data_IF_358211967554
#
_entry.id   IF_358211967554
#
_cell.length_a   1.000
_cell.length_b   1.000
_cell.length_c   1.000
_cell.angle_alpha   90.00
_cell.angle_beta   90.00
_cell.angle_gamma   90.00
#
_symmetry.space_group_name_H-M   'P 1'
#
loop_
_entity.id
_entity.type
_entity.pdbx_description
1 polymer ?
#
# COMPACT_ATOMS: atom_id res chain seq x y z
N UNK A 1 -7.51 -24.58 1.18
CA UNK A 1 -7.17 -23.66 1.61
C UNK A 1 -7.94 -22.34 0.93
N UNK A 2 -8.58 -21.25 0.91
CA UNK A 2 -8.96 -20.38 0.03
C UNK A 2 -7.74 -19.92 -0.52
N UNK A 3 -7.79 -19.82 -1.83
CA UNK A 3 -7.00 -18.83 -2.68
C UNK A 3 -7.46 -18.00 -3.29
N UNK A 4 -6.31 -17.00 -3.86
CA UNK A 4 -7.08 -15.48 -4.44
C UNK A 4 -6.20 -14.80 -5.36
N UNK A 5 -6.93 -14.84 -6.37
CA UNK A 5 -5.82 -14.28 -7.31
C UNK A 5 -5.77 -12.61 -6.99
N UNK A 6 -4.68 -12.14 -7.33
CA UNK A 6 -4.12 -10.68 -6.80
C UNK A 6 -3.84 -9.90 -8.55
N UNK A 7 -4.33 -8.39 -8.31
CA UNK A 7 -4.07 -8.06 -9.96
C UNK A 7 -3.17 -6.56 -9.09
N UNK A 8 -1.89 -6.47 -9.77
CA UNK A 8 -1.50 -4.85 -9.72
C UNK A 8 -2.31 -3.79 -10.31
N UNK A 9 -2.63 -3.26 -9.83
CA UNK A 9 -3.33 -1.49 -10.75
C UNK A 9 -2.31 -0.34 -9.86
N UNK A 10 -1.78 0.31 -11.34
CA UNK A 10 -0.82 1.12 -11.27
C UNK A 10 -1.94 2.46 -10.99
N UNK A 11 -2.21 3.43 -9.94
CA UNK A 11 -3.19 4.46 -9.33
C UNK A 11 -1.96 5.64 -10.01
N UNK A 12 -0.99 5.77 -10.15
CA UNK A 12 -0.26 6.81 -10.95
C UNK A 12 1.50 6.43 -10.53
N UNK A 13 1.79 7.30 -10.92
CA UNK A 13 3.53 7.34 -10.92
C UNK A 13 4.09 8.68 -10.32
N UNK A 14 4.85 8.40 -9.32
CA UNK A 14 6.02 9.53 -9.00
C UNK A 14 7.25 9.40 -9.79
N UNK A 15 7.98 10.23 -10.13
CA UNK A 15 9.47 10.45 -10.58
C UNK A 15 10.24 11.01 -9.54
N UNK A 16 11.20 10.52 -8.99
CA UNK A 16 12.37 10.81 -7.65
C UNK A 16 13.47 10.27 -7.94
N UNK A 17 14.15 10.21 -7.26
CA UNK A 17 15.24 9.80 -7.21
C UNK A 17 14.77 8.02 -6.17
N UNK A 18 15.55 7.20 -6.20
CA UNK A 18 15.48 5.94 -5.58
C UNK A 18 16.03 6.17 -4.20
N UNK A 19 16.57 7.05 -3.65
CA UNK A 19 17.14 7.02 -2.59
C UNK A 19 16.06 7.01 -1.23
N UNK A 20 14.78 7.99 -1.28
CA UNK A 20 13.86 7.19 -0.45
C UNK A 20 12.98 5.91 -0.42
N UNK A 21 13.22 5.19 -1.23
CA UNK A 21 12.72 3.94 -1.30
C UNK A 21 13.81 2.65 -0.49
N UNK A 22 15.17 3.29 -0.81
CA UNK A 22 16.19 2.73 -0.21
C UNK A 22 17.12 3.41 0.86
N UNK A 23 17.43 3.29 1.96
CA UNK A 23 18.37 3.71 2.93
C UNK A 23 19.90 3.22 2.28
N UNK A 24 19.96 4.74 2.70
CA UNK A 24 21.92 4.97 1.81
C UNK A 24 22.50 4.42 0.36
N UNK A 25 21.55 4.25 -0.26
CA UNK A 25 21.74 3.81 -1.90
C UNK A 25 20.70 4.77 -2.33
N UNK A 26 21.24 4.97 -3.82
CA UNK A 26 20.19 5.56 -4.78
C UNK A 26 20.25 7.22 -5.06
N UNK A 27 21.30 7.29 -4.36
CA UNK A 27 21.22 8.82 -4.42
C UNK A 27 21.77 9.67 -5.50
N UNK A 28 20.72 10.75 -6.69
CA UNK A 28 21.01 11.14 -7.66
C UNK A 28 20.33 9.93 -8.81
N UNK A 29 19.87 8.92 -8.30
CA UNK A 29 19.68 7.81 -9.07
C UNK A 29 18.00 7.94 -9.69
N UNK A 30 17.81 8.42 -10.98
CA UNK A 30 16.38 8.82 -11.36
C UNK A 30 15.55 7.40 -11.24
N UNK A 31 14.57 7.51 -10.44
CA UNK A 31 13.52 5.82 -10.61
C UNK A 31 12.24 6.49 -10.95
N UNK A 32 11.47 5.47 -11.55
CA UNK A 32 10.42 5.76 -11.74
C UNK A 32 9.53 5.03 -10.53
N UNK A 33 8.71 5.84 -9.88
CA UNK A 33 7.86 4.92 -8.51
C UNK A 33 6.68 4.99 -9.01
N UNK A 34 6.03 3.89 -8.82
CA UNK A 34 4.95 3.57 -9.18
C UNK A 34 3.85 3.66 -8.07
N UNK A 35 2.70 3.96 -7.86
CA UNK A 35 1.59 3.87 -7.14
C UNK A 35 0.71 2.70 -6.83
N UNK A 36 0.89 2.02 -6.43
CA UNK A 36 0.03 0.55 -6.54
C UNK A 36 -1.26 0.62 -5.31
N UNK A 37 -2.25 0.16 -5.68
CA UNK A 37 -3.51 -0.75 -5.65
C UNK A 37 -3.29 -2.05 -5.80
N UNK A 38 -3.86 -2.97 -4.88
CA UNK A 38 -3.54 -4.12 -4.98
C UNK A 38 -5.22 -4.77 -5.11
N UNK A 39 -5.78 -5.21 -6.20
CA UNK A 39 -6.87 -5.94 -6.38
C UNK A 39 -6.90 -7.60 -5.82
N UNK A 40 -8.09 -8.01 -4.61
CA UNK A 40 -7.64 -9.39 -4.68
C UNK A 40 -9.06 -9.81 -4.98
N UNK A 41 -9.27 -10.71 -5.52
CA UNK A 41 -10.71 -11.56 -6.27
C UNK A 41 -10.15 -13.12 -5.47
N UNK A 42 -11.45 -13.49 -5.60
CA UNK A 42 -11.58 -14.98 -5.10
C UNK A 42 -12.78 -15.63 -3.69
N UNK A 43 -13.14 -16.61 -3.98
CA UNK A 43 -14.18 -16.91 -2.66
C UNK A 43 -15.66 -15.94 -2.43
N UNK A 44 -15.99 -15.47 -3.76
CA UNK A 44 -17.28 -14.37 -3.38
C UNK A 44 -16.31 -12.78 -2.44
N UNK A 45 -15.43 -12.75 -2.87
CA UNK A 45 -14.70 -11.67 -1.77
C UNK A 45 -14.03 -10.74 -3.53
N UNK A 46 -14.31 -9.83 -3.10
CA UNK A 46 -13.64 -8.49 -3.96
C UNK A 46 -12.85 -7.65 -3.01
N UNK A 47 -11.67 -7.32 -2.87
CA UNK A 47 -10.93 -6.47 -1.76
C UNK A 47 -9.98 -5.88 -2.81
N UNK A 48 -9.68 -4.63 -2.08
CA UNK A 48 -8.22 -3.91 -2.22
C UNK A 48 -7.45 -3.66 -1.12
N UNK A 49 -6.28 -3.89 -1.50
CA UNK A 49 -4.98 -3.21 -0.76
C UNK A 49 -4.51 -2.23 -1.22
N UNK A 50 -4.59 -0.81 -0.37
CA UNK A 50 -4.59 0.75 -0.41
C UNK A 50 -5.42 1.32 -1.82
N UNK A 51 -5.52 2.42 -2.10
CA UNK A 51 -6.71 2.93 -2.95
C UNK A 51 -5.73 3.92 -3.64
N UNK A 52 -4.53 4.13 -3.72
CA UNK A 52 -3.45 5.37 -4.28
C UNK A 52 -4.01 6.82 -4.06
N UNK A 53 -3.57 7.59 -5.22
CA UNK A 53 -3.59 8.99 -4.71
C UNK A 53 -4.77 9.43 -5.52
N UNK A 54 -5.40 10.81 -4.72
CA UNK A 54 -6.85 11.45 -5.01
C UNK A 54 -6.49 12.10 -6.15
N UNK A 55 -5.45 13.26 -6.40
CA UNK A 55 -5.57 13.84 -7.32
C UNK A 55 -3.84 14.51 -7.49
N UNK A 56 -4.03 14.30 -8.81
CA UNK A 56 -2.35 14.85 -9.18
C UNK A 56 -1.68 16.94 -8.45
N UNK A 57 -2.81 17.13 -9.28
CA UNK A 57 -2.64 18.74 -9.14
C UNK A 57 -2.46 19.13 -7.38
N UNK A 58 -3.04 18.16 -6.40
CA UNK A 58 -3.15 18.31 -5.10
C UNK A 58 -1.83 17.99 -4.80
N UNK A 59 -1.58 16.80 -4.99
CA UNK A 59 0.08 16.45 -4.72
C UNK A 59 0.89 17.23 -4.74
N UNK A 60 1.69 17.85 -6.04
CA UNK A 60 2.12 19.02 -6.28
C UNK A 60 1.83 20.44 -5.75
N UNK A 61 0.35 20.57 -5.17
CA UNK A 61 0.73 21.56 -4.35
C UNK A 61 0.73 21.23 -2.89
N UNK A 62 0.96 20.11 -2.17
CA UNK A 62 0.96 19.39 -0.80
C UNK A 62 2.34 19.39 -0.46
N UNK A 63 3.02 17.96 -1.49
CA UNK A 63 3.74 17.63 -0.83
C UNK A 63 5.00 17.76 -1.96
N UNK A 64 4.96 18.48 -2.63
CA UNK A 64 6.10 19.59 -3.39
C UNK A 64 5.91 19.60 -4.62
N UNK A 65 6.30 20.54 -5.85
CA UNK A 65 6.51 21.13 -7.03
C UNK A 65 7.15 20.05 -7.63
N UNK A 66 8.65 19.70 -7.10
CA UNK A 66 9.66 18.75 -6.92
C UNK A 66 9.27 17.13 -7.34
N UNK A 67 8.31 16.99 -6.59
CA UNK A 67 7.54 15.63 -6.68
C UNK A 67 6.52 15.40 -8.18
N UNK A 68 7.69 15.02 -8.98
CA UNK A 68 6.66 14.98 -10.37
C UNK A 68 5.62 13.67 -10.10
N UNK A 69 4.57 14.06 -10.15
CA UNK A 69 3.61 12.82 -10.46
C UNK A 69 3.04 12.77 -11.82
N UNK A 70 2.14 11.74 -12.20
CA UNK A 70 1.68 12.09 -13.69
C UNK A 70 0.64 10.86 -13.07
N UNK A 71 -0.69 10.24 -13.85
CA UNK A 71 -1.58 9.89 -13.65
C UNK A 71 -2.19 9.74 -15.25
N UNK A 72 -2.55 8.98 -15.93
CA UNK A 72 -2.68 8.23 -17.07
C UNK A 72 -4.85 8.28 -16.64
N UNK A 73 -5.03 8.22 -17.37
CA UNK A 73 -6.88 7.98 -17.38
C UNK A 73 -6.86 6.54 -17.16
N UNK A 74 -6.47 5.68 -17.61
CA UNK A 74 -6.70 4.21 -16.71
C UNK A 74 -5.87 3.96 -15.68
N UNK A 75 -5.55 5.24 -14.90
CA UNK A 75 -4.59 4.92 -13.94
C UNK A 75 -5.43 5.82 -13.00
N UNK A 76 -6.75 6.13 -13.27
CA UNK A 76 -7.44 6.64 -12.01
C UNK A 76 -8.16 5.47 -10.84
N UNK A 77 -8.47 5.22 -10.09
CA UNK A 77 -9.18 4.33 -9.28
C UNK A 77 -10.21 4.23 -10.00
N UNK A 78 -11.31 4.69 -10.85
CA UNK A 78 -12.28 3.94 -11.38
C UNK A 78 -11.62 3.54 -12.50
N UNK A 79 -11.18 4.26 -13.10
CA UNK A 79 -10.13 3.37 -14.96
C UNK A 79 -9.64 2.20 -14.44
N UNK A 80 -8.81 2.55 -13.60
CA UNK A 80 -8.07 0.97 -13.20
C UNK A 80 -8.85 -0.62 -12.93
N UNK A 81 -9.93 -0.16 -11.93
CA UNK A 81 -10.79 -0.94 -11.74
C UNK A 81 -11.71 -1.17 -13.06
N UNK A 82 -12.16 -0.44 -13.52
CA UNK A 82 -12.60 -0.63 -15.06
C UNK A 82 -12.03 -1.53 -15.83
N UNK A 83 -10.58 -1.71 -16.11
CA UNK A 83 -9.87 -2.60 -16.84
C UNK A 83 -9.80 -3.80 -16.17
N UNK A 84 -10.39 -4.06 -14.85
CA UNK A 84 -10.62 -5.43 -14.63
C UNK A 84 -12.10 -6.04 -14.02
N UNK A 85 -12.91 -5.09 -14.90
CA UNK A 85 -14.13 -5.61 -15.22
C UNK A 85 -15.18 -5.19 -13.83
N UNK A 86 -14.49 -4.37 -12.82
CA UNK A 86 -14.54 -3.63 -11.87
C UNK A 86 -15.47 -2.39 -11.47
N UNK A 87 -16.43 -1.67 -10.73
CA UNK A 87 -16.40 -0.58 -9.84
C UNK A 87 -16.35 -0.37 -8.75
N UNK A 88 -15.81 0.86 -7.71
CA UNK A 88 -16.20 1.09 -6.44
C UNK A 88 -17.33 0.57 -5.99
N UNK A 89 -18.35 0.08 -6.25
CA UNK A 89 -19.43 -0.58 -5.93
C UNK A 89 -19.16 -2.03 -5.44
N UNK A 90 -18.03 -2.56 -6.51
CA UNK A 90 -18.00 -3.87 -6.29
C UNK A 90 -16.98 -4.26 -5.04
N UNK A 91 -16.15 -3.43 -4.53
CA UNK A 91 -15.36 -3.81 -3.62
C UNK A 91 -16.21 -3.96 -2.31
N UNK A 92 -15.63 -5.08 -1.81
CA UNK A 92 -16.36 -4.90 -0.37
C UNK A 92 -15.56 -5.12 0.96
N UNK A 93 -14.26 -4.78 0.91
CA UNK A 93 -13.06 -4.63 1.41
C UNK A 93 -12.32 -3.60 1.15
N UNK A 94 -11.28 -2.93 1.90
CA UNK A 94 -10.46 -1.61 2.03
C UNK A 94 -9.06 -2.15 2.99
N UNK A 95 -7.99 -2.60 2.64
CA UNK A 95 -7.10 -2.84 3.55
C UNK A 95 -6.03 -1.77 3.43
N UNK A 96 -6.30 -1.03 3.90
CA UNK A 96 -5.31 0.13 3.79
C UNK A 96 -3.45 -0.14 4.69
N UNK A 97 -2.46 -0.46 4.33
CA UNK A 97 -1.11 -0.72 4.67
C UNK A 97 -0.70 0.37 5.64
N UNK A 98 -1.07 1.40 5.41
CA UNK A 98 -0.84 3.13 6.55
C UNK A 98 -1.78 3.87 5.39
N UNK A 99 -2.02 4.92 6.34
CA UNK A 99 -2.63 5.99 5.84
C UNK A 99 -2.22 7.67 5.09
N UNK A 100 -0.93 7.16 4.48
CA UNK A 100 -0.06 8.06 3.49
C UNK A 100 -1.48 8.38 2.28
N UNK A 101 -1.50 9.69 1.96
CA UNK A 101 -2.12 9.82 0.52
C UNK A 101 -1.58 9.06 -0.62
N UNK A 102 -0.63 8.77 -0.85
CA UNK A 102 -0.77 7.74 -1.83
C UNK A 102 -1.22 6.14 -2.04
N UNK A 103 -1.69 5.65 -0.57
CA UNK A 103 -2.38 4.67 -0.24
C UNK A 103 -3.37 4.71 0.25
N UNK A 104 -4.30 5.67 0.71
CA UNK A 104 -5.49 6.29 1.57
C UNK A 104 -6.12 7.13 0.81
N UNK A 105 -5.63 7.33 -0.63
CA UNK A 105 -6.20 8.88 -1.07
C UNK A 105 -7.20 8.52 -2.31
N UNK A 106 -7.80 7.42 -2.61
CA UNK A 106 -9.09 7.11 -2.69
C UNK A 106 -10.02 7.00 -2.24
N UNK A 107 -9.79 6.17 -0.75
CA UNK A 107 -10.91 5.66 0.00
C UNK A 107 -12.16 6.14 -0.10
N UNK A 108 -12.60 7.62 -0.12
CA UNK A 108 -13.91 8.46 -0.33
C UNK A 108 -14.61 7.72 -1.11
N UNK A 109 -13.86 7.01 -2.31
CA UNK A 109 -14.81 6.52 -3.36
C UNK A 109 -15.57 4.97 -2.95
N UNK A 110 -15.05 4.52 -1.93
CA UNK A 110 -15.71 2.78 -1.78
C UNK A 110 -16.57 3.25 -0.32
N UNK A 111 -17.81 3.99 -0.91
CA UNK A 111 -19.04 3.53 0.16
C UNK A 111 -19.81 2.42 0.76
N UNK A 112 -19.07 1.60 0.35
CA UNK A 112 -19.85 0.34 0.46
C UNK A 112 -18.70 -1.03 1.42
N UNK A 113 -17.86 -0.24 1.27
CA UNK A 113 -16.46 -1.25 1.98
C UNK A 113 -16.41 -1.26 3.15
N UNK A 114 -16.09 -2.40 3.84
CA UNK A 114 -15.08 -2.22 4.95
C UNK A 114 -13.54 -1.81 5.30
N UNK A 115 -13.12 -0.77 5.82
CA UNK A 115 -12.19 -0.62 5.15
C UNK A 115 -11.55 -1.23 6.97
N UNK A 116 -9.99 -1.41 6.98
CA UNK A 116 -9.04 -2.28 8.06
C UNK A 116 -7.59 -1.55 7.74
N UNK A 117 -7.77 -1.13 9.23
CA UNK A 117 -6.39 -0.59 9.43
C UNK A 117 -5.64 -0.53 11.09
N UNK A 118 -4.66 -0.41 11.04
CA UNK A 118 -4.28 -0.30 12.21
C UNK A 118 -4.54 0.74 13.08
N UNK A 119 -5.03 0.63 14.47
CA UNK A 119 -5.48 1.19 14.98
C UNK A 119 -4.55 2.53 15.43
N UNK A 120 -3.46 2.48 15.93
CA UNK A 120 -1.95 3.11 16.20
C UNK A 120 -1.98 4.13 14.61
N UNK A 121 -2.21 3.34 13.43
CA UNK A 121 -2.06 4.30 12.43
C UNK A 121 -2.95 5.26 11.92
N UNK A 122 -4.13 4.88 12.52
CA UNK A 122 -5.29 5.69 12.95
C UNK A 122 -4.88 7.20 13.62
N UNK A 123 -4.50 6.85 14.89
CA UNK A 123 -4.22 7.45 15.77
C UNK A 123 -2.78 8.68 15.67
N UNK A 124 -1.77 7.89 14.56
CA UNK A 124 -0.78 8.42 14.72
C UNK A 124 -1.13 9.73 13.06
N UNK A 125 -2.21 9.54 12.19
CA UNK A 125 -2.09 10.51 11.25
C UNK A 125 -2.86 11.76 11.77
N UNK A 126 -3.40 11.64 12.52
CA UNK A 126 -3.83 12.90 12.97
C UNK A 126 -2.52 14.00 13.99
N UNK A 127 -1.47 12.95 14.47
CA UNK A 127 -0.29 13.58 15.43
C UNK A 127 1.16 13.17 14.79
N UNK A 128 1.25 13.33 13.75
CA UNK A 128 2.42 12.53 13.11
C UNK A 128 3.55 13.15 13.40
N UNK A 129 4.76 12.96 13.59
CA UNK A 129 5.84 13.41 13.45
C UNK A 129 5.87 14.59 12.32
N UNK A 130 6.97 15.58 12.64
CA UNK A 130 7.37 16.80 11.88
C UNK A 130 7.41 16.66 10.61
N UNK A 131 8.29 15.57 10.31
CA UNK A 131 8.79 15.28 8.89
C UNK A 131 7.48 14.29 7.77
N UNK A 132 6.59 13.74 8.78
CA UNK A 132 5.92 12.88 7.95
C UNK A 132 4.12 13.41 7.88
N UNK A 133 4.67 14.64 8.73
CA UNK A 133 2.71 15.16 8.78
C UNK A 133 2.45 15.62 7.13
N UNK A 134 2.87 16.38 6.21
CA UNK A 134 2.84 16.36 4.77
C UNK A 134 2.51 14.99 4.20
N UNK A 135 2.27 14.08 4.42
CA UNK A 135 2.16 12.53 3.68
C UNK A 135 0.64 12.16 4.12
N UNK A 136 0.17 12.57 5.08
CA UNK A 136 -1.25 12.46 5.14
C UNK A 136 -1.75 13.73 5.34
N UNK A 137 -3.28 13.15 5.02
CA UNK A 137 -4.16 13.73 4.13
C UNK A 137 -5.93 13.33 4.75
N UNK A 138 -5.94 13.19 6.30
CA UNK A 138 -7.41 13.03 7.22
C UNK A 138 -8.15 12.98 6.25
N UNK A 139 -8.95 14.31 5.35
CA UNK A 139 -9.92 14.63 5.07
C UNK A 139 -10.02 13.73 4.05
N UNK A 140 -9.38 12.91 3.41
CA UNK A 140 -9.42 11.76 2.11
C UNK A 140 -9.86 10.41 2.96
N UNK A 141 -9.98 9.77 4.37
CA UNK A 141 -10.29 8.90 5.20
C UNK A 141 -10.57 8.90 5.93
N UNK A 142 -10.91 10.14 6.62
CA UNK A 142 -11.56 10.35 8.04
C UNK A 142 -12.86 10.27 7.78
N UNK A 143 -13.96 10.27 9.31
CA UNK A 143 -15.78 10.52 9.22
C UNK A 143 -16.28 11.21 8.03
N UNK A 144 -15.18 12.04 7.97
CA UNK A 144 -15.96 13.26 6.64
C UNK A 144 -16.47 12.52 5.39
N UNK A 145 -15.51 11.49 5.01
CA UNK A 145 -15.01 11.10 3.66
C UNK A 145 -15.52 9.32 3.45
N UNK A 146 -15.03 8.82 5.06
CA UNK A 146 -15.27 7.49 5.16
C UNK A 146 -16.54 7.25 6.53
N UNK A 147 -17.56 6.65 6.68
CA UNK A 147 -18.50 6.52 7.36
C UNK A 147 -17.93 5.95 8.46
N UNK A 148 -17.82 6.29 9.52
CA UNK A 148 -16.86 5.90 10.90
C UNK A 148 -17.64 4.21 10.82
N UNK A 149 -18.67 3.25 10.94
CA UNK A 149 -19.10 2.46 10.91
C UNK A 149 -18.98 1.49 10.00
N UNK A 150 -17.85 1.86 8.80
CA UNK A 150 -17.27 0.96 8.33
C UNK A 150 -15.45 0.48 8.24
N UNK A 151 -15.29 1.48 9.54
CA UNK A 151 -13.85 1.15 9.48
C UNK A 151 -13.99 0.01 10.77
N UNK A 152 -12.62 -0.68 10.47
CA UNK A 152 -12.74 -1.82 11.45
C UNK A 152 -11.14 -1.66 11.36
N UNK A 153 -10.63 -1.18 12.66
CA UNK A 153 -9.70 -0.91 13.97
C UNK A 153 -8.75 -2.04 14.50
N UNK A 154 -7.26 -2.49 13.51
CA UNK A 154 -7.11 -3.51 14.14
C UNK A 154 -6.15 -3.17 15.74
N UNK A 155 -5.84 -4.12 16.58
CA UNK A 155 -5.03 -3.93 17.34
C UNK A 155 -4.07 -5.07 17.42
N UNK A 156 -2.76 -5.54 16.30
CA UNK A 156 -2.06 -6.44 15.96
C UNK A 156 -2.83 -7.15 14.46
N UNK A 157 -2.17 -8.78 14.47
CA UNK A 157 -2.29 -9.50 13.57
C UNK A 157 -4.03 -9.87 13.79
N UNK A 158 -4.94 -9.83 12.41
CA UNK A 158 -6.16 -10.48 11.91
C UNK A 158 -6.03 -10.96 10.04
N UNK A 159 -6.50 -12.26 10.48
CA UNK A 159 -6.96 -12.78 9.27
C UNK A 159 -8.49 -12.10 8.93
N UNK A 160 -8.39 -11.13 8.06
CA UNK A 160 -9.68 -10.32 7.55
C UNK A 160 -11.10 -11.48 6.35
N UNK A 161 -10.30 -12.47 6.03
CA UNK A 161 -10.91 -13.60 5.39
C UNK A 161 -10.15 -14.79 5.36
N UNK A 162 -10.25 -16.03 5.48
CA UNK A 162 -9.65 -17.44 5.46
C UNK A 162 -8.65 -16.87 4.08
N UNK A 163 -7.19 -16.86 4.80
CA UNK A 163 -6.16 -17.04 3.58
C UNK A 163 -5.83 -14.96 2.97
N UNK A 164 -6.45 -14.14 3.80
CA UNK A 164 -6.41 -12.66 3.29
C UNK A 164 -5.80 -12.42 5.26
N UNK A 165 -4.23 -11.84 5.14
CA UNK A 165 -4.03 -11.81 7.10
C UNK A 165 -3.34 -10.81 6.82
N UNK A 166 -3.56 -9.43 7.82
CA UNK A 166 -3.23 -8.50 7.77
C UNK A 166 -2.34 -8.22 9.39
N UNK A 167 -0.72 -8.06 9.42
CA UNK A 167 -0.09 -7.76 10.20
C UNK A 167 0.94 -6.88 10.22
N UNK A 168 1.11 -6.71 11.40
CA UNK A 168 1.82 -5.50 11.64
C UNK A 168 2.98 -5.17 10.99
N UNK A 169 3.32 -3.82 10.35
CA UNK A 169 4.91 -4.23 9.95
C UNK A 169 5.16 -3.18 10.11
N UNK A 170 5.43 -2.15 11.45
CA UNK A 170 5.86 -1.23 11.69
C UNK A 170 7.30 -0.81 11.43
N UNK A 171 7.55 0.84 11.07
CA UNK A 171 9.04 0.88 10.79
C UNK A 171 9.04 2.04 9.81
N UNK A 172 8.06 1.97 8.49
CA UNK A 172 7.16 3.01 7.85
C UNK A 172 6.99 3.92 8.41
N UNK A 173 5.79 3.77 8.70
CA UNK A 173 4.95 4.22 9.98
C UNK A 173 4.95 3.59 11.26
N UNK A 174 4.17 3.82 12.72
CA UNK A 174 4.02 3.30 13.70
C UNK A 174 2.75 2.02 13.40
N UNK A 175 1.99 2.42 12.58
CA UNK A 175 0.80 1.81 12.47
C UNK A 175 0.74 1.16 11.29
N UNK A 176 1.96 1.16 10.33
CA UNK A 176 2.31 0.60 9.51
C UNK A 176 1.38 -1.06 9.32
N UNK A 177 1.25 -1.93 7.83
CA UNK A 177 0.50 -3.14 7.94
C UNK A 177 0.85 -3.81 7.03
N UNK A 178 1.46 -5.15 7.15
CA UNK A 178 1.26 -6.09 5.34
C UNK A 178 0.05 -6.70 5.63
N UNK A 179 -0.22 -7.04 4.28
CA UNK A 179 -1.27 -8.03 3.51
C UNK A 179 -0.35 -9.42 3.02
N UNK A 180 -0.59 -10.22 3.57
CA UNK A 180 -0.22 -11.92 3.67
C UNK A 180 -1.25 -12.62 2.23
N UNK A 181 -1.47 -12.72 1.52
CA UNK A 181 -2.42 -13.55 0.50
C UNK A 181 -2.27 -14.68 -0.13
N UNK A 182 -3.16 -15.94 0.52
CA UNK A 182 -2.65 -16.86 0.16
C UNK A 182 -2.77 -17.38 -1.80
N UNK A 183 -1.96 -17.04 -2.53
CA UNK A 183 -2.31 -17.63 -4.07
C UNK A 183 -2.10 -18.94 -4.79
N UNK A 184 -1.93 -19.11 -5.79
CA UNK A 184 -1.35 -20.39 -6.28
C UNK A 184 -0.58 -20.49 -6.44
N UNK A 185 0.67 -19.47 -6.14
CA UNK A 185 1.82 -19.08 -6.48
C UNK A 185 2.84 -19.51 -5.09
N UNK A 186 1.72 -19.64 -4.00
CA UNK A 186 2.20 -19.44 -2.43
C UNK A 186 1.64 -18.05 -2.26
N UNK A 187 2.27 -17.85 -1.06
CA UNK A 187 2.02 -16.66 -0.09
C UNK A 187 2.65 -15.52 -0.58
N UNK A 188 1.69 -14.13 -1.13
CA UNK A 188 2.39 -13.34 -1.53
C UNK A 188 2.44 -12.09 -0.33
N UNK A 189 2.88 -11.72 0.20
CA UNK A 189 3.32 -10.46 0.54
C UNK A 189 2.77 -8.70 -0.03
N UNK A 190 1.78 -8.35 0.82
CA UNK A 190 1.42 -7.06 -0.17
C UNK A 190 1.88 -5.72 0.60
N UNK A 191 3.39 -5.74 0.55
CA UNK A 191 4.50 -4.85 1.37
C UNK A 191 4.11 -3.41 1.66
N UNK A 192 3.44 -2.66 0.90
CA UNK A 192 3.34 -1.20 1.15
C UNK A 192 4.84 -0.99 1.53
N UNK A 193 4.53 0.34 2.34
CA UNK A 193 6.17 1.25 2.27
C UNK A 193 7.29 0.81 3.50
N UNK A 194 6.55 -0.46 4.26
CA UNK A 194 7.09 -1.37 4.63
C UNK A 194 8.69 -2.19 4.20
N UNK A 195 8.07 -2.52 2.98
CA UNK A 195 8.81 -2.70 1.68
C UNK A 195 8.22 -2.92 0.47
N UNK A 196 9.22 -1.54 0.03
CA UNK A 196 9.31 -0.77 -1.54
C UNK A 196 9.75 -1.60 -2.10
N UNK A 197 10.51 -2.11 -2.44
CA UNK A 197 11.32 -3.08 -3.47
C UNK A 197 12.08 -4.54 -3.08
N UNK A 198 12.26 -5.57 -3.78
CA UNK A 198 13.01 -6.51 -3.43
C UNK A 198 14.28 -6.16 -2.65
N UNK A 199 14.86 -5.47 -2.81
CA UNK A 199 16.05 -5.11 -2.63
C UNK A 199 15.95 -5.22 -1.01
N UNK A 200 14.89 -4.40 -0.85
CA UNK A 200 15.04 -4.01 1.04
C UNK A 200 14.56 -5.21 1.60
N UNK A 201 13.88 -6.27 1.42
CA UNK A 201 14.27 -7.22 2.05
C UNK A 201 15.01 -8.40 1.60
N UNK A 202 15.35 -8.52 0.55
CA UNK A 202 16.80 -9.92 -0.01
C UNK A 202 17.94 -9.37 0.35
N UNK A 203 18.14 -7.81 0.70
CA UNK A 203 19.70 -7.20 1.15
C UNK A 203 19.74 -6.79 1.98
N UNK A 204 18.07 -6.88 2.99
CA UNK A 204 18.43 -5.97 4.50
C UNK A 204 18.48 -4.44 4.27
N UNK A 205 18.11 -3.56 3.30
CA UNK A 205 17.72 -2.40 3.48
C UNK A 205 16.97 -1.56 3.49
N UNK A 206 16.71 -0.77 4.54
CA UNK A 206 15.70 0.09 4.66
C UNK A 206 15.00 0.99 3.94
N UNK A 207 13.65 1.23 3.92
CA UNK A 207 13.31 2.28 3.32
C UNK A 207 13.89 3.60 3.92
N UNK A 208 13.78 4.99 3.01
CA UNK A 208 14.62 5.95 3.80
C UNK A 208 13.80 6.82 5.03
N UNK A 209 12.09 7.02 4.34
CA UNK A 209 10.76 7.47 4.88
C UNK A 209 10.78 6.27 6.19
N UNK A 210 11.40 6.65 7.43
CA UNK A 210 11.28 6.03 8.79
C UNK A 210 10.90 6.23 9.38
N UNK A 211 9.95 5.91 9.91
CA UNK A 211 9.97 6.11 11.62
C UNK A 211 10.47 5.88 12.60
N UNK A 212 10.43 4.48 12.66
CA UNK A 212 11.89 3.34 13.30
C UNK A 212 12.71 2.45 12.31
N UNK A 213 13.47 2.01 12.71
CA UNK A 213 14.78 1.37 11.82
C UNK A 213 14.70 -0.16 12.77
N UNK A 214 14.90 0.47 13.81
CA UNK A 214 14.67 -1.39 14.55
C UNK A 214 13.03 -1.71 14.07
N UNK A 215 12.44 -1.56 14.30
CA UNK A 215 10.84 -1.82 14.26
C UNK A 215 10.84 -2.55 12.86
N UNK A 216 11.54 -1.51 11.66
CA UNK A 216 11.96 -2.07 10.15
C UNK A 216 12.10 -3.24 9.96
N UNK A 217 13.94 -3.28 10.86
CA UNK A 217 14.45 -4.66 10.40
C UNK A 217 13.61 -5.61 11.03
N UNK A 218 13.07 -5.77 12.50
CA UNK A 218 12.30 -6.84 12.32
C UNK A 218 11.25 -7.26 11.61
N UNK A 219 10.80 -6.27 11.07
CA UNK A 219 9.47 -6.15 10.03
C UNK A 219 10.05 -7.09 8.77
N UNK A 220 11.33 -6.48 8.44
CA UNK A 220 12.03 -7.07 7.45
C UNK A 220 12.04 -8.91 7.52
N UNK A 221 12.31 -9.58 8.31
CA UNK A 221 12.60 -10.49 9.33
C UNK A 221 11.46 -10.99 9.75
N UNK A 222 10.51 -10.51 9.93
CA UNK A 222 8.95 -11.22 9.89
C UNK A 222 8.67 -11.67 8.16
N UNK A 223 8.28 -10.93 8.13
CA UNK A 223 7.86 -11.24 6.52
C UNK A 223 8.95 -11.55 5.87
N UNK A 224 9.81 -11.62 5.71
CA UNK A 224 11.03 -13.02 5.12
C UNK A 224 10.35 -14.74 5.68
N UNK A 225 10.27 -14.52 6.96
CA UNK A 225 9.76 -16.30 7.55
C UNK A 225 8.24 -16.44 7.34
N UNK A 226 7.32 -15.60 6.74
CA UNK A 226 6.34 -15.87 6.36
C UNK A 226 5.46 -15.69 4.79
N UNK A 227 6.49 -15.21 4.15
CA UNK A 227 5.94 -14.79 2.33
C UNK A 227 6.90 -15.90 1.33
N UNK A 228 6.42 -16.31 0.68
CA UNK A 228 7.14 -16.16 -0.70
C UNK A 228 7.75 -15.49 -1.73
N UNK A 229 6.87 -14.51 -1.75
CA UNK A 229 6.88 -13.85 -2.77
C UNK A 229 6.48 -12.07 -2.59
N UNK A 230 6.91 -11.14 -3.29
CA UNK A 230 6.34 -10.09 -2.28
C UNK A 230 5.87 -9.04 -3.90
N UNK A 231 4.53 -8.19 -3.64
CA UNK A 231 4.26 -7.01 -4.27
C UNK A 231 4.71 -6.27 -3.16
N UNK A 232 6.03 -5.50 -3.56
CA UNK A 232 6.40 -3.75 -2.93
C UNK A 232 5.52 -3.01 -3.03
N UNK A 233 5.59 -1.96 -2.40
CA UNK A 233 5.03 -0.58 -2.41
C UNK A 233 4.94 0.08 -3.18
N UNK A 234 6.51 0.35 -4.04
CA UNK A 234 6.80 0.96 -5.33
C UNK A 234 7.41 0.58 -6.24
N UNK A 235 7.29 -0.92 -6.07
CA UNK A 235 8.20 -1.24 -7.21
C UNK A 235 7.99 -1.02 -8.84
N UNK A 236 8.96 -0.92 -8.99
CA UNK A 236 8.84 -0.32 -11.03
C UNK A 236 9.02 -1.08 -12.17
N UNK A 237 9.24 -2.25 -11.50
CA UNK A 237 9.44 -3.83 -12.38
C UNK A 237 8.22 -4.45 -12.51
N UNK A 238 7.25 -4.65 -11.49
CA UNK A 238 5.79 -4.58 -11.57
C UNK A 238 5.04 -4.24 -12.44
N UNK A 239 4.42 -4.59 -13.18
CA UNK A 239 3.54 -4.41 -15.11
C UNK A 239 2.14 -4.02 -14.12
N UNK A 240 1.39 -3.06 -14.76
CA UNK A 240 0.23 -2.92 -14.97
C UNK A 240 -0.75 -3.97 -14.87
N UNK A 241 -1.48 -4.04 -14.03
CA UNK A 241 -2.44 -5.76 -14.08
C UNK A 241 -1.58 -6.91 -14.21
N UNK A 242 -0.71 -7.00 -13.81
CA UNK A 242 -0.01 -7.70 -13.27
C UNK A 242 -0.63 -8.85 -12.25
N UNK A 243 -0.32 -10.41 -12.65
CA UNK A 243 -1.68 -11.41 -11.85
C UNK A 243 -0.28 -12.26 -11.11
N UNK A 244 1.08 -12.20 -11.39
CA UNK A 244 1.29 -13.66 -11.42
C UNK A 244 2.72 -13.33 -11.44
N UNK A 245 3.82 -13.94 -10.99
CA UNK A 245 5.16 -13.84 -11.35
C UNK A 245 5.84 -12.43 -10.58
N UNK A 246 5.19 -12.53 -9.35
CA UNK A 246 5.92 -11.44 -8.39
C UNK A 246 6.93 -11.78 -7.89
N UNK A 247 7.81 -10.79 -7.80
CA UNK A 247 9.54 -11.22 -7.20
C UNK A 247 9.49 -12.53 -5.81
N UNK A 248 10.25 -13.15 -6.15
CA UNK A 248 10.44 -14.09 -5.00
C UNK A 248 11.34 -13.14 -3.43
N UNK A 249 10.85 -14.01 -2.56
CA UNK A 249 11.48 -13.62 -0.90
C UNK A 249 12.97 -14.53 -0.73
N UNK A 250 13.87 -14.38 -0.86
CA UNK A 250 15.55 -15.21 -0.66
C UNK A 250 15.60 -15.32 0.48
#
# INVERSE_FOLDING_TARGET
MSVYKITALRIGTLYADKHPLTMGRGFGEPYTTPIWSTAIEGNGIKALVDTGIHDVEWVRQTVGAEYRVTQEEDETMQGALAKIGWTTDDVQIVINTHLHYDHAGCNYLFKNAIFYAQRIEWEYSYNAIENQKLYYAPFLYDWSAVRYTSWKMLDGECEVRPGIVCIPAPGHTPGSQAVLVSTEEGVVCIGGDAINLPENINENVLPNIIYNCEAGFHTLEMIRNRADRLMGGHDGAIQKYQTSGFPRIN
#
